data_IF_751605678668
#
_entry.id   IF_751605678668
#
_cell.length_a   1.000
_cell.length_b   1.000
_cell.length_c   1.000
_cell.angle_alpha   90.00
_cell.angle_beta   90.00
_cell.angle_gamma   90.00
#
_symmetry.space_group_name_H-M   'P 1'
#
loop_
_entity.id
_entity.type
_entity.pdbx_description
1 polymer ?
#
# COMPACT_ATOMS: atom_id res chain seq x y z
N UNK A 1 -7.69 -15.13 -10.11
CA UNK A 1 -7.41 -13.41 -9.95
C UNK A 1 -6.59 -12.98 -9.00
N UNK A 2 -5.47 -12.84 -9.17
CA UNK A 2 -4.55 -12.81 -7.91
C UNK A 2 -5.03 -11.98 -6.77
N UNK A 3 -5.43 -12.36 -5.54
CA UNK A 3 -6.37 -11.55 -4.16
C UNK A 3 -5.07 -10.88 -3.48
N UNK A 4 -4.19 -10.19 -4.08
CA UNK A 4 -2.90 -9.70 -3.29
C UNK A 4 -3.68 -7.90 -3.28
N UNK A 5 -4.24 -7.35 -4.17
CA UNK A 5 -4.84 -5.70 -3.48
C UNK A 5 -6.04 -6.17 -2.53
N UNK A 6 -6.77 -7.78 -2.78
CA UNK A 6 -8.21 -7.92 -1.83
C UNK A 6 -7.39 -7.60 -0.65
N UNK A 7 -6.46 -8.06 -0.07
CA UNK A 7 -5.72 -9.02 1.23
C UNK A 7 -5.10 -7.48 1.48
N UNK A 8 -4.72 -6.74 0.84
CA UNK A 8 -3.57 -5.26 1.18
C UNK A 8 -5.29 -4.44 1.87
N UNK A 9 -6.19 -4.60 1.01
CA UNK A 9 -7.45 -3.62 1.36
C UNK A 9 -7.87 -4.08 2.55
N UNK A 10 -8.16 -4.95 2.94
CA UNK A 10 -8.52 -5.93 3.98
C UNK A 10 -7.57 -5.63 5.30
N UNK A 11 -6.57 -5.54 5.27
CA UNK A 11 -5.30 -5.15 6.34
C UNK A 11 -5.19 -3.59 6.51
N UNK A 12 -5.49 -2.85 5.09
CA UNK A 12 -5.94 -1.23 5.60
C UNK A 12 -7.27 -1.06 6.48
N UNK A 13 -8.13 -1.47 6.20
CA UNK A 13 -8.98 -1.81 6.91
C UNK A 13 -9.47 -2.11 8.54
N UNK A 14 -8.09 -2.99 8.42
CA UNK A 14 -7.88 -4.01 9.81
C UNK A 14 -6.93 -2.75 10.66
N UNK A 15 -6.60 -1.51 10.40
CA UNK A 15 -6.06 -1.15 10.54
C UNK A 15 -4.71 -1.09 10.95
N UNK A 16 -4.07 -2.15 10.01
CA UNK A 16 -3.04 -2.68 10.04
C UNK A 16 -1.89 -1.87 9.78
N UNK A 17 -2.36 -0.58 8.60
CA UNK A 17 -1.37 0.30 8.05
C UNK A 17 -0.42 1.42 8.81
N UNK A 18 0.32 1.11 8.36
CA UNK A 18 1.78 2.28 9.87
C UNK A 18 1.70 3.46 8.85
N UNK A 19 1.80 3.29 7.66
CA UNK A 19 2.07 4.25 7.05
C UNK A 19 2.83 3.74 5.58
N UNK A 20 3.14 4.78 4.72
CA UNK A 20 3.21 4.55 3.40
C UNK A 20 4.33 5.30 3.09
N UNK A 21 5.58 5.14 1.69
CA UNK A 21 6.50 6.24 1.16
C UNK A 21 6.52 5.59 -0.73
N UNK A 22 6.81 6.69 -1.31
CA UNK A 22 6.81 6.42 -2.63
C UNK A 22 8.22 6.67 -2.33
N UNK A 23 9.03 5.46 -3.29
CA UNK A 23 10.36 5.36 -3.47
C UNK A 23 10.28 5.19 -5.13
N UNK A 24 11.71 5.70 -5.95
CA UNK A 24 12.17 5.61 -7.19
C UNK A 24 11.45 4.27 -7.90
N UNK A 25 12.67 3.44 -6.75
CA UNK A 25 12.33 2.14 -7.15
C UNK A 25 12.78 1.24 -5.90
N UNK A 26 12.55 -0.28 -6.06
CA UNK A 26 12.10 -0.91 -4.95
C UNK A 26 12.32 -2.09 -5.32
N UNK A 27 13.05 -3.11 -5.32
CA UNK A 27 13.51 -4.72 -6.08
C UNK A 27 12.46 -4.76 -7.12
N UNK A 28 13.55 -3.81 -8.07
CA UNK A 28 12.94 -3.93 -9.74
C UNK A 28 11.78 -2.77 -10.26
N UNK A 29 11.10 -2.60 -9.24
CA UNK A 29 9.77 -2.00 -8.91
C UNK A 29 10.16 -0.73 -9.05
N UNK A 30 9.43 0.13 -10.52
CA UNK A 30 9.83 1.46 -10.47
C UNK A 30 8.56 2.15 -11.20
N UNK A 31 8.02 3.52 -10.80
CA UNK A 31 8.33 4.02 -9.41
C UNK A 31 7.03 3.33 -8.56
N UNK A 32 7.46 3.07 -7.16
CA UNK A 32 6.81 2.11 -6.08
C UNK A 32 6.51 3.13 -5.39
N UNK A 33 5.09 2.65 -4.55
CA UNK A 33 4.47 2.82 -3.86
C UNK A 33 4.37 2.07 -2.56
N UNK A 34 5.28 1.88 -1.45
CA UNK A 34 5.44 1.28 -0.37
C UNK A 34 4.38 1.27 0.65
N UNK A 35 3.98 0.10 0.40
CA UNK A 35 3.11 -0.01 2.29
C UNK A 35 3.63 -0.56 3.95
N UNK A 36 3.67 0.16 4.82
CA UNK A 36 3.85 -0.59 5.93
C UNK A 36 2.94 -0.65 6.98
N UNK A 37 3.07 -1.97 7.31
CA UNK A 37 2.14 -2.65 7.91
C UNK A 37 2.54 -3.09 9.30
N UNK A 38 1.65 -3.07 10.50
CA UNK A 38 2.25 -3.66 11.50
C UNK A 38 2.47 -5.07 11.35
N UNK A 39 1.89 -6.11 10.90
CA UNK A 39 1.46 -7.48 10.55
C UNK A 39 2.29 -7.95 9.86
N UNK A 40 3.28 -8.75 9.31
CA UNK A 40 3.37 -9.74 8.34
C UNK A 40 2.75 -10.18 7.31
N UNK A 41 3.29 -9.86 6.16
CA UNK A 41 4.29 -9.12 6.08
C UNK A 41 4.00 -7.76 5.59
N UNK A 42 5.28 -6.85 6.64
CA UNK A 42 5.19 -5.45 6.91
C UNK A 42 5.32 -4.82 5.72
N UNK A 43 6.19 -5.02 4.48
CA UNK A 43 6.02 -4.46 3.51
C UNK A 43 5.47 -4.94 2.00
N UNK A 44 4.52 -4.02 1.58
CA UNK A 44 3.85 -3.98 -0.06
C UNK A 44 4.28 -3.12 -1.15
N UNK A 45 5.40 -3.46 -1.82
CA UNK A 45 4.94 -2.63 -2.92
C UNK A 45 3.40 -2.54 -3.92
N UNK A 46 3.52 -1.44 -4.30
CA UNK A 46 2.13 -1.24 -5.57
C UNK A 46 2.63 -0.67 -6.48
N UNK A 47 2.57 -0.35 -7.66
CA UNK A 47 2.96 -0.16 -9.28
C UNK A 47 2.39 1.22 -8.93
N UNK A 48 2.90 2.03 -10.17
CA UNK A 48 2.31 3.75 -10.45
C UNK A 48 0.77 3.26 -10.39
N UNK A 49 0.38 2.58 -11.37
CA UNK A 49 -0.82 2.26 -12.54
C UNK A 49 -1.59 2.05 -11.34
N UNK A 50 -1.50 1.57 -10.41
CA UNK A 50 -2.45 1.68 -8.92
C UNK A 50 -2.16 3.13 -8.02
N UNK A 51 -1.46 3.47 -8.03
CA UNK A 51 -1.19 4.64 -6.88
C UNK A 51 -2.53 5.30 -6.50
N UNK A 52 -3.38 5.92 -8.01
CA UNK A 52 -4.65 6.35 -7.82
C UNK A 52 -5.51 5.47 -7.20
N UNK A 53 -5.51 4.43 -6.92
CA UNK A 53 -6.31 3.71 -6.74
C UNK A 53 -6.23 3.66 -4.80
N UNK A 54 -4.81 3.83 -4.57
CA UNK A 54 -4.41 3.64 -3.23
C UNK A 54 -4.59 5.01 -2.43
N UNK A 55 -4.26 6.02 -3.07
CA UNK A 55 -4.26 7.05 -2.73
C UNK A 55 -5.99 7.44 -2.21
N UNK A 56 -6.79 7.26 -2.69
CA UNK A 56 -8.19 7.31 -1.97
C UNK A 56 -8.57 6.99 -0.93
N UNK A 57 -8.19 5.47 -0.48
CA UNK A 57 -7.86 4.88 0.21
C UNK A 57 -6.87 5.72 1.54
N UNK A 58 -5.79 5.99 1.09
CA UNK A 58 -4.55 6.68 1.80
C UNK A 58 -5.49 7.92 2.82
N UNK A 59 -6.21 8.38 1.53
CA UNK A 59 -6.75 9.86 2.30
C UNK A 59 -7.77 9.76 2.81
N UNK A 60 -8.44 8.60 2.93
CA UNK A 60 -9.54 8.31 4.20
C UNK A 60 -8.94 7.62 5.40
N UNK A 61 -7.82 7.13 5.47
CA UNK A 61 -6.97 6.34 6.63
C UNK A 61 -6.40 7.66 7.08
N UNK A 62 -6.30 8.76 6.47
CA UNK A 62 -4.81 9.65 7.14
C UNK A 62 -5.45 10.92 7.48
N UNK A 63 -7.14 11.29 6.62
CA UNK A 63 -7.41 13.00 6.95
C UNK A 63 -7.99 12.78 8.24
N UNK A 64 -7.63 11.95 9.36
CA UNK A 64 -8.63 11.58 10.39
C UNK A 64 -8.08 12.68 11.40
#
# INVERSE_FOLDING_TARGET
MYPYHNKIKQRIKNNELIGYEYVDEYKGISPCLLLYFSTEPKVRPIRKHRFEEYEKFLEKFFKK
#
